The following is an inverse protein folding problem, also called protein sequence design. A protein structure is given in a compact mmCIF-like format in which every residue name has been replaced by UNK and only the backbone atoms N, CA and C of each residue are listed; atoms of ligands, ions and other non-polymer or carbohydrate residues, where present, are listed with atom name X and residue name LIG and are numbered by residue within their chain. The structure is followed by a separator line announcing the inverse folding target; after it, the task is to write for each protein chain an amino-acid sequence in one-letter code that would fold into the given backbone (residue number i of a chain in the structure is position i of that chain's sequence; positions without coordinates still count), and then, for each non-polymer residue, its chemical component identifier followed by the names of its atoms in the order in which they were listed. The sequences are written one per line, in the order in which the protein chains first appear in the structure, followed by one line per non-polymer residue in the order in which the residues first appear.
data_IF_292669114116
#
_entry.id   IF_292669114116
#
_cell.length_a   1.000
_cell.length_b   1.000
_cell.length_c   1.000
_cell.angle_alpha   90.00
_cell.angle_beta   90.00
_cell.angle_gamma   90.00
#
_symmetry.space_group_name_H-M   'P 1'
#
loop_
_entity.id
_entity.type
_entity.pdbx_description
1 polymer ?
#
# COMPACT_ATOMS: atom_id res chain seq x y z
N UNK A 1 36.91 11.44 -26.00
CA UNK A 1 37.09 10.01 -26.03
C UNK A 1 36.24 9.53 -24.79
N UNK A 2 35.85 10.41 -23.65
CA UNK A 2 35.69 9.93 -23.00
C UNK A 2 33.83 10.85 -22.61
N UNK A 3 33.37 10.29 -23.33
CA UNK A 3 31.69 10.87 -23.29
C UNK A 3 30.58 9.57 -24.09
N UNK A 4 31.48 8.60 -24.18
CA UNK A 4 30.60 7.12 -24.27
C UNK A 4 30.95 6.44 -22.77
N UNK A 5 31.50 6.90 -21.92
CA UNK A 5 31.90 5.82 -21.16
C UNK A 5 30.63 6.26 -19.79
N UNK A 6 29.95 7.68 -19.71
CA UNK A 6 28.87 7.79 -18.92
C UNK A 6 27.89 7.48 -19.16
N UNK A 7 27.59 7.15 -20.62
CA UNK A 7 26.23 6.93 -20.81
C UNK A 7 25.96 5.19 -21.00
N UNK A 8 26.87 4.56 -20.97
CA UNK A 8 26.92 2.82 -20.41
C UNK A 8 26.76 3.01 -19.37
N UNK A 9 27.14 3.43 -17.83
CA UNK A 9 26.88 3.56 -16.68
C UNK A 9 25.42 4.12 -15.98
N UNK A 10 25.00 5.08 -16.83
CA UNK A 10 23.77 5.53 -16.36
C UNK A 10 22.61 4.42 -17.22
N UNK A 11 23.14 3.63 -18.20
CA UNK A 11 21.79 2.87 -18.76
C UNK A 11 21.92 1.45 -17.70
N UNK A 12 23.17 1.29 -17.37
CA UNK A 12 23.02 -0.33 -16.07
C UNK A 12 22.64 0.42 -14.97
N UNK A 13 22.59 1.46 -14.41
CA UNK A 13 22.19 2.08 -13.14
C UNK A 13 20.48 2.23 -13.45
N UNK A 14 20.05 2.46 -14.40
CA UNK A 14 18.57 1.74 -14.56
C UNK A 14 17.79 0.72 -14.89
N UNK A 15 18.87 -0.28 -15.35
CA UNK A 15 18.14 -1.78 -15.71
C UNK A 15 18.49 -2.10 -13.95
N UNK A 16 19.36 -1.93 -13.26
CA UNK A 16 19.33 -2.79 -11.96
C UNK A 16 18.25 -1.69 -11.41
N UNK A 17 17.60 -1.11 -11.55
CA UNK A 17 16.20 -0.76 -10.94
C UNK A 17 14.70 -1.08 -10.98
N UNK A 18 15.16 -2.01 -12.77
CA UNK A 18 14.22 -2.55 -12.95
C UNK A 18 13.76 -3.94 -12.53
N UNK A 19 14.94 -4.76 -11.89
CA UNK A 19 14.94 -5.88 -11.64
C UNK A 19 14.28 -6.59 -10.26
N UNK A 20 14.11 -5.99 -9.73
CA UNK A 20 13.11 -5.99 -8.10
C UNK A 20 12.14 -6.24 -7.92
N UNK A 21 10.88 -6.18 -9.25
CA UNK A 21 9.93 -6.61 -9.09
C UNK A 21 9.34 -7.86 -9.89
N UNK A 22 9.86 -8.73 -9.03
CA UNK A 22 9.12 -9.94 -8.58
C UNK A 22 8.49 -10.36 -8.05
N UNK A 23 7.18 -10.34 -8.10
CA UNK A 23 6.02 -10.37 -7.89
C UNK A 23 5.79 -11.31 -6.25
N UNK A 24 6.22 -10.84 -5.55
CA UNK A 24 5.78 -11.88 -3.84
C UNK A 24 4.61 -11.48 -4.09
N UNK A 25 3.48 -12.21 -3.96
CA UNK A 25 2.41 -12.39 -3.78
C UNK A 25 2.39 -12.30 -2.50
N UNK A 26 3.17 -12.19 -1.13
CA UNK A 26 3.04 -12.46 0.09
C UNK A 26 1.75 -11.10 0.82
N UNK A 27 0.60 -11.68 1.28
CA UNK A 27 -0.34 -11.26 1.81
C UNK A 27 0.40 -9.85 2.53
N UNK A 28 0.13 -8.40 2.10
CA UNK A 28 0.91 -7.59 2.46
C UNK A 28 0.67 -7.72 3.78
N UNK A 29 1.06 -7.98 4.93
CA UNK A 29 0.95 -8.31 6.47
C UNK A 29 0.80 -6.64 7.02
N UNK A 30 1.08 -5.81 6.09
CA UNK A 30 1.02 -4.61 6.75
C UNK A 30 -0.02 -3.50 6.68
N UNK A 31 -0.81 -3.80 5.36
CA UNK A 31 -2.14 -3.55 4.98
C UNK A 31 -3.21 -4.02 5.95
N UNK A 32 -3.07 -4.95 6.30
CA UNK A 32 -4.17 -5.88 7.10
C UNK A 32 -3.70 -5.76 8.64
N UNK A 33 -3.05 -5.38 9.07
CA UNK A 33 -2.56 -4.66 10.27
C UNK A 33 -2.93 -3.03 10.21
N UNK A 34 -2.74 -2.62 8.89
CA UNK A 34 -3.72 -0.67 9.39
C UNK A 34 -5.19 -0.82 9.07
N UNK A 35 -5.81 -2.13 8.96
CA UNK A 35 -7.04 -2.37 8.39
C UNK A 35 -7.38 -2.43 9.98
N UNK A 36 -6.89 -3.37 10.48
CA UNK A 36 -7.02 -4.00 12.25
C UNK A 36 -6.82 -2.49 13.12
N UNK A 37 -5.77 -1.70 13.05
CA UNK A 37 -6.22 -0.47 14.01
C UNK A 37 -7.25 0.64 13.78
N UNK A 38 -7.49 0.48 12.16
CA UNK A 38 -8.13 1.42 12.13
C UNK A 38 -9.80 0.87 12.86
N UNK A 39 -10.15 -0.53 12.48
CA UNK A 39 -11.11 -1.21 13.32
C UNK A 39 -11.37 -1.06 14.41
N UNK A 40 -10.00 -1.88 15.17
CA UNK A 40 -9.48 -1.26 16.59
C UNK A 40 -9.97 -0.24 17.11
N UNK A 41 -9.81 0.88 16.34
CA UNK A 41 -9.74 2.64 17.14
C UNK A 41 -11.63 2.52 16.47
N UNK A 42 -12.09 2.26 15.74
CA UNK A 42 -13.01 2.22 15.77
C UNK A 42 -14.19 1.42 16.98
N UNK A 43 -14.09 0.57 16.99
CA UNK A 43 -14.49 -0.61 18.15
C UNK A 43 -14.42 0.27 19.69
N UNK A 44 -12.66 0.50 19.81
CA UNK A 44 -12.94 1.76 21.01
C UNK A 44 -14.04 2.46 21.33
N UNK A 45 -13.90 3.54 20.02
CA UNK A 45 -15.14 4.96 19.89
C UNK A 45 -16.36 4.63 20.59
N UNK A 46 -17.33 3.02 19.72
CA UNK A 46 -18.05 2.60 20.34
C UNK A 46 -18.52 2.23 21.17
N UNK A 47 -17.28 1.55 22.24
CA UNK A 47 -17.51 1.16 23.48
C UNK A 47 -17.62 2.46 24.76
N UNK A 48 -17.50 4.02 24.60
CA UNK A 48 -17.28 4.68 24.81
C UNK A 48 -18.43 5.05 26.10
N UNK A 49 -19.66 5.03 25.99
CA UNK A 49 -20.54 5.07 26.50
C UNK A 49 -21.76 3.78 26.62
N UNK A 50 -20.73 2.48 26.29
CA UNK A 50 -21.81 1.08 26.16
C UNK A 50 -21.07 0.47 27.01
N UNK A 51 -22.35 -0.59 27.77
CA UNK A 51 -22.41 -1.63 28.68
C UNK A 51 -21.81 -2.61 28.47
N UNK A 52 -20.77 -2.83 29.42
CA UNK A 52 -20.48 -4.40 29.23
C UNK A 52 -21.00 -5.39 29.21
N UNK A 53 -20.25 -6.81 28.52
CA UNK A 53 -21.44 -7.81 28.51
C UNK A 53 -22.20 -7.71 26.99
N UNK A 54 -22.52 -6.51 26.51
CA UNK A 54 -23.26 -6.77 25.50
C UNK A 54 -22.52 -6.68 24.23
N UNK A 55 -22.73 -6.96 23.09
CA UNK A 55 -22.42 -7.06 21.80
C UNK A 55 -22.62 -5.75 20.74
N UNK A 56 -22.02 -4.91 20.26
CA UNK A 56 -22.20 -3.78 19.31
C UNK A 56 -21.69 -3.83 18.29
N UNK A 57 -22.55 -3.86 17.20
CA UNK A 57 -21.64 -3.36 15.62
C UNK A 57 -21.04 -1.86 15.87
N UNK A 58 -19.60 -2.22 15.16
CA UNK A 58 -18.73 -1.03 15.05
C UNK A 58 -19.03 -0.38 13.32
N UNK A 59 -19.60 0.84 13.33
CA UNK A 59 -20.21 1.61 12.51
C UNK A 59 -18.34 1.91 11.82
N UNK A 60 -18.33 0.82 9.84
CA UNK A 60 -17.12 1.44 9.50
C UNK A 60 -17.55 2.73 8.22
N UNK A 61 -16.28 3.28 7.70
CA UNK A 61 -16.22 4.03 7.22
C UNK A 61 -16.56 3.26 5.87
N UNK A 62 -17.28 4.18 4.89
CA UNK A 62 -17.99 4.02 3.42
C UNK A 62 -16.88 3.15 2.54
N UNK A 63 -15.59 2.74 2.74
CA UNK A 63 -15.25 2.41 2.12
C UNK A 63 -14.55 0.97 1.88
N UNK A 64 -14.73 0.75 3.65
CA UNK A 64 -15.02 -0.75 3.86
C UNK A 64 -16.45 -1.02 4.42
N UNK A 65 -17.69 -1.20 3.83
CA UNK A 65 -18.87 -1.01 3.57
C UNK A 65 -19.19 -2.44 3.37
N UNK A 66 -18.54 -3.23 2.68
CA UNK A 66 -18.02 -4.51 2.36
C UNK A 66 -17.63 -5.37 3.56
N UNK A 67 -17.41 -4.50 4.63
CA UNK A 67 -16.62 -5.97 5.85
C UNK A 67 -17.83 -5.21 7.57
N UNK A 68 -17.83 -5.99 8.14
CA UNK A 68 -18.51 -6.12 9.06
C UNK A 68 -17.77 -6.11 10.95
N UNK A 69 -17.74 -5.51 11.40
CA UNK A 69 -17.06 -5.45 13.10
C UNK A 69 -18.07 -5.95 13.75
N UNK A 70 -17.81 -6.12 14.62
CA UNK A 70 -18.25 -6.19 16.11
C UNK A 70 -17.84 -6.28 17.46
N UNK A 71 -18.15 -5.96 18.14
CA UNK A 71 -17.48 -5.44 19.10
C UNK A 71 -18.18 -5.89 21.19
N UNK A 72 -17.49 -6.36 21.33
CA UNK A 72 -17.58 -6.72 23.26
C UNK A 72 -16.58 -6.75 23.93
N UNK A 73 -17.64 -5.65 25.10
CA UNK A 73 -16.48 -5.26 26.17
C UNK A 73 -16.67 -6.12 27.79
N UNK A 74 -15.99 -6.82 27.91
CA UNK A 74 -16.10 -7.92 29.33
C UNK A 74 -14.81 -7.43 30.33
N UNK A 75 -15.33 -8.52 31.48
CA UNK A 75 -14.54 -8.18 32.70
C UNK A 75 -13.95 -9.80 32.41
N UNK A 76 -12.38 -9.67 32.49
CA UNK A 76 -11.29 -11.09 32.47
C UNK A 76 -12.14 -12.24 32.97
N UNK A 77 -12.51 -11.65 34.26
CA UNK A 77 -13.27 -12.72 35.20
C UNK A 77 -14.41 -13.71 34.44
N UNK A 78 -15.18 -12.57 33.60
CA UNK A 78 -16.45 -13.11 33.06
C UNK A 78 -15.92 -13.72 31.80
N UNK A 79 -14.92 -13.97 31.37
CA UNK A 79 -14.66 -14.30 29.86
C UNK A 79 -14.22 -15.86 30.68
N UNK A 80 -12.97 -15.50 32.07
CA UNK A 80 -13.03 -17.48 32.18
C UNK A 80 -14.28 -18.00 32.41
N UNK A 81 -14.88 -17.54 33.36
CA UNK A 81 -16.12 -18.20 33.99
C UNK A 81 -17.36 -18.53 32.63
N UNK A 82 -17.49 -17.73 32.08
CA UNK A 82 -18.78 -17.92 31.15
C UNK A 82 -17.92 -18.09 29.69
N UNK A 83 -17.04 -17.98 29.50
CA UNK A 83 -16.96 -17.26 27.70
C UNK A 83 -17.52 -16.45 27.25
N UNK A 84 -17.34 -16.46 26.08
CA UNK A 84 -18.03 -15.19 25.02
C UNK A 84 -18.83 -15.60 23.78
N UNK A 85 -19.77 -15.06 23.52
CA UNK A 85 -20.21 -15.85 22.04
C UNK A 85 -20.20 -14.14 21.15
N UNK A 86 -19.48 -14.09 20.16
CA UNK A 86 -19.68 -12.69 19.84
C UNK A 86 -19.61 -13.27 17.84
N UNK A 87 -20.98 -12.74 17.62
CA UNK A 87 -21.43 -13.48 15.61
C UNK A 87 -20.83 -15.30 15.57
N UNK A 88 -20.17 -15.37 14.38
CA UNK A 88 -19.75 -16.48 14.25
C UNK A 88 -18.48 -17.05 15.33
N UNK A 89 -18.33 -16.35 16.24
CA UNK A 89 -16.90 -17.03 16.89
C UNK A 89 -17.47 -16.88 18.60
N UNK A 90 -17.34 -18.34 19.23
CA UNK A 90 -17.89 -19.23 20.66
C UNK A 90 -16.17 -18.75 21.27
N UNK A 91 -16.13 -18.56 22.67
CA UNK A 91 -14.46 -18.16 23.26
C UNK A 91 -15.50 -18.95 24.35
N UNK A 92 -14.49 -20.61 24.51
CA UNK A 92 -15.32 -20.98 25.67
C UNK A 92 -15.17 -20.62 26.95
N UNK A 93 -15.13 -21.06 28.11
CA UNK A 93 -15.18 -21.15 29.54
C UNK A 93 -13.75 -21.27 29.82
N UNK A 94 -12.74 -21.25 31.08
CA UNK A 94 -11.62 -21.34 31.00
C UNK A 94 -10.20 -20.37 30.25
N UNK A 95 -11.07 -19.58 29.23
CA UNK A 95 -10.26 -18.65 28.41
C UNK A 95 -9.58 -17.40 29.20
N UNK A 96 -8.46 -17.21 29.21
CA UNK A 96 -7.37 -15.93 29.59
C UNK A 96 -7.30 -15.00 28.57
N UNK A 97 -7.00 -13.82 28.78
CA UNK A 97 -6.44 -12.91 28.44
C UNK A 97 -4.84 -12.91 29.12
N UNK A 98 -3.93 -12.90 27.82
CA UNK A 98 -2.52 -12.82 28.49
C UNK A 98 -1.90 -11.36 27.77
N UNK A 99 -0.80 -10.66 28.52
CA UNK A 99 -0.90 -10.10 30.02
C UNK A 99 -2.67 -9.96 30.59
N UNK A 100 -2.64 -10.54 31.40
CA UNK A 100 -3.52 -10.26 32.59
C UNK A 100 -4.26 -8.91 33.14
N UNK A 101 -5.33 -8.90 32.33
CA UNK A 101 -5.83 -7.45 32.64
C UNK A 101 -7.43 -7.26 33.17
N UNK A 102 -7.96 -6.39 33.89
CA UNK A 102 -9.38 -6.13 34.43
C UNK A 102 -10.48 -6.48 33.53
N UNK A 103 -10.43 -5.96 32.47
CA UNK A 103 -11.37 -5.32 31.26
C UNK A 103 -10.58 -5.89 29.94
N UNK A 104 -11.19 -6.55 29.18
CA UNK A 104 -10.66 -7.31 28.10
C UNK A 104 -12.17 -6.78 26.99
N UNK A 105 -11.27 -6.32 25.83
CA UNK A 105 -12.28 -5.76 24.46
C UNK A 105 -11.96 -7.39 23.42
N UNK A 106 -13.57 -7.72 22.98
CA UNK A 106 -12.73 -8.83 22.02
C UNK A 106 -13.85 -8.07 20.87
N UNK A 107 -12.95 -8.11 19.95
CA UNK A 107 -13.00 -7.46 18.34
C UNK A 107 -13.06 -8.46 17.54
N UNK A 108 -14.46 -9.07 16.76
CA UNK A 108 -14.72 -9.70 15.90
C UNK A 108 -14.74 -8.56 14.46
N UNK A 109 -14.22 -8.94 12.90
CA UNK A 109 -13.84 -8.55 11.91
C UNK A 109 -14.80 -9.46 10.99
N UNK A 110 -15.77 -9.33 10.07
CA UNK A 110 -15.46 -10.48 8.91
C UNK A 110 -15.07 -9.51 7.79
N UNK A 111 -14.47 -10.09 7.05
CA UNK A 111 -13.68 -9.37 5.50
C UNK A 111 -14.54 -9.29 4.55
N UNK A 112 -15.79 -9.98 4.30
CA UNK A 112 -16.03 -10.83 3.19
C UNK A 112 -15.70 -10.51 2.01
N UNK A 113 -16.32 -9.49 1.16
CA UNK A 113 -15.57 -9.36 -0.28
C UNK A 113 -14.36 -8.74 -0.30
N UNK A 114 -13.73 -8.57 0.88
CA UNK A 114 -12.22 -7.73 0.43
C UNK A 114 -11.28 -8.69 1.06
N UNK A 115 -11.71 -9.57 1.69
CA UNK A 115 -10.99 -11.55 1.71
C UNK A 115 -9.97 -11.31 1.07
N UNK A 116 -9.98 -11.76 -0.45
CA UNK A 116 -9.29 -12.03 -0.91
C UNK A 116 -8.13 -10.66 -1.74
N UNK A 117 -8.30 -9.67 -1.05
CA UNK A 117 -7.62 -8.34 -1.40
C UNK A 117 -6.29 -8.05 -0.53
N UNK A 118 -6.58 -9.11 0.90
CA UNK A 118 -6.08 -8.97 1.91
C UNK A 118 -4.74 -9.93 2.06
N UNK A 119 -5.81 -11.76 1.68
CA UNK A 119 -5.21 -12.56 2.31
C UNK A 119 -5.00 -13.93 0.95
N UNK A 120 -4.05 -14.73 0.95
CA UNK A 120 -3.62 -15.46 0.09
C UNK A 120 -3.07 -16.98 0.57
N UNK A 121 -3.44 -17.88 0.06
CA UNK A 121 -2.11 -18.75 0.42
C UNK A 121 -2.10 -19.35 -1.15
N UNK A 122 -0.56 -19.71 -1.28
CA UNK A 122 -0.05 -20.05 -2.86
C UNK A 122 -0.87 -21.43 -2.63
N UNK A 123 -1.58 -21.65 -3.89
CA UNK A 123 -1.92 -23.37 -4.23
C UNK A 123 -3.48 -23.42 -3.45
N UNK A 124 -4.09 -22.41 -3.00
CA UNK A 124 -5.42 -22.35 -2.97
C UNK A 124 -6.69 -21.22 -2.93
N UNK A 125 -7.55 -21.39 -2.87
CA UNK A 125 -8.14 -20.62 -2.82
C UNK A 125 -9.00 -20.26 -1.74
N UNK A 126 -10.13 -19.39 -1.20
CA UNK A 126 -10.60 -18.87 0.00
C UNK A 126 -12.05 -19.47 -0.28
N UNK A 127 -12.32 -20.21 0.48
CA UNK A 127 -13.50 -21.09 0.64
C UNK A 127 -15.11 -20.46 0.93
N UNK A 128 -13.67 -19.35 2.03
CA UNK A 128 -14.98 -18.61 3.30
C UNK A 128 -14.81 -17.41 2.89
N UNK A 129 -14.88 -16.24 3.70
CA UNK A 129 -14.75 -14.70 3.95
C UNK A 129 -13.70 -14.94 5.50
N UNK A 130 -12.67 -14.11 5.36
CA UNK A 130 -12.01 -14.01 6.68
C UNK A 130 -12.55 -13.32 7.64
N UNK A 131 -12.57 -14.15 8.77
CA UNK A 131 -12.83 -13.56 10.20
C UNK A 131 -11.65 -13.45 10.93
N UNK A 132 -11.33 -12.04 11.20
CA UNK A 132 -10.52 -11.65 12.34
C UNK A 132 -11.50 -11.79 13.97
N UNK A 133 -10.45 -12.17 14.80
CA UNK A 133 -10.46 -12.51 16.41
C UNK A 133 -9.36 -12.01 17.01
N UNK A 134 -9.56 -10.82 17.59
CA UNK A 134 -8.78 -10.26 18.83
C UNK A 134 -9.00 -9.59 20.10
N UNK A 135 -8.25 -9.80 20.87
CA UNK A 135 -8.43 -9.32 22.08
C UNK A 135 -7.71 -7.73 22.25
N UNK A 136 -8.12 -7.40 22.74
CA UNK A 136 -7.26 -5.70 23.40
C UNK A 136 -7.95 -5.52 24.89
N UNK A 137 -6.58 -4.73 25.99
CA UNK A 137 -6.85 -3.84 26.52
C UNK A 137 -7.60 -3.02 26.83
N UNK A 138 -9.04 -3.03 27.83
CA UNK A 138 -9.63 -2.40 28.02
C UNK A 138 -9.84 -1.39 29.53
N UNK A 139 -9.22 -2.04 30.21
CA UNK A 139 -8.54 -1.58 31.53
C UNK A 139 -8.82 0.18 31.90
N UNK A 140 -8.35 0.95 31.24
CA UNK A 140 -8.10 2.30 31.22
C UNK A 140 -8.42 2.71 29.88
N UNK A 141 -8.82 4.02 29.55
CA UNK A 141 -9.49 4.21 28.58
C UNK A 141 -8.74 4.76 27.10
N UNK A 142 -7.38 5.12 27.28
CA UNK A 142 -6.38 5.20 26.88
C UNK A 142 -5.60 4.12 26.49
N UNK A 143 -5.50 2.74 26.88
CA UNK A 143 -4.68 1.16 26.60
C UNK A 143 -5.16 0.75 25.56
N UNK A 144 -5.36 0.14 24.33
CA UNK A 144 -5.59 -0.39 23.42
C UNK A 144 -4.51 -1.74 23.14
N UNK A 145 -4.04 -1.58 23.68
CA UNK A 145 -2.60 -3.03 23.55
C UNK A 145 -3.31 -4.04 23.13
N UNK A 146 -2.92 -5.08 22.16
CA UNK A 146 -3.20 -6.16 22.08
C UNK A 146 -3.16 -7.26 22.92
N UNK A 147 -3.61 -8.27 23.59
CA UNK A 147 -3.59 -8.73 24.18
C UNK A 147 -4.19 -10.40 23.65
N UNK A 148 -2.76 -11.27 23.96
CA UNK A 148 -2.94 -12.91 23.50
C UNK A 148 -4.03 -13.55 24.21
N UNK A 149 -4.49 -14.11 23.68
CA UNK A 149 -5.27 -15.70 24.19
C UNK A 149 -4.95 -16.81 24.57
N UNK A 150 -5.30 -17.39 25.77
CA UNK A 150 -4.87 -18.54 26.33
C UNK A 150 -6.30 -19.18 26.52
N UNK A 151 -6.24 -20.63 26.07
CA UNK A 151 -7.45 -21.17 26.62
C UNK A 151 -6.84 -22.57 27.20
N UNK A 152 -7.46 -23.32 28.12
CA UNK A 152 -7.37 -24.15 29.04
C UNK A 152 -7.51 -25.59 28.80
N UNK A 153 -8.67 -25.60 28.00
CA UNK A 153 -9.14 -27.03 27.63
C UNK A 153 -10.12 -26.73 26.20
N UNK A 154 -10.78 -26.28 25.85
CA UNK A 154 -11.39 -26.59 24.59
C UNK A 154 -11.06 -25.07 23.53
N UNK A 155 -10.86 -25.58 22.81
CA UNK A 155 -10.33 -24.46 21.69
C UNK A 155 -11.22 -23.46 22.07
N UNK A 156 -11.32 -22.20 21.58
CA UNK A 156 -12.10 -20.95 20.31
C UNK A 156 -12.46 -21.77 19.26
N UNK A 157 -13.93 -21.59 19.10
CA UNK A 157 -14.71 -22.48 17.55
C UNK A 157 -15.06 -21.18 16.50
N UNK A 158 -14.54 -21.02 15.72
CA UNK A 158 -14.69 -19.87 14.37
C UNK A 158 -15.88 -20.74 13.72
N UNK A 159 -17.06 -20.51 13.15
CA UNK A 159 -18.22 -21.20 12.35
C UNK A 159 -18.14 -20.56 10.94
N UNK A 160 -18.13 -20.90 10.12
CA UNK A 160 -18.19 -20.53 8.55
C UNK A 160 -19.17 -20.80 7.95
N UNK A 161 -19.96 -20.24 6.86
CA UNK A 161 -20.71 -20.43 5.80
C UNK A 161 -19.97 -21.14 4.58
N UNK A 162 -19.92 -22.69 5.23
CA UNK A 162 -19.30 -23.39 3.86
C UNK A 162 -20.39 -24.38 3.71
N UNK A 163 -20.80 -24.42 2.60
CA UNK A 163 -21.91 -25.54 1.78
C UNK A 163 -21.83 -26.95 1.67
N UNK A 164 -20.66 -27.65 1.64
CA UNK A 164 -19.96 -28.75 1.77
C UNK A 164 -18.61 -29.07 2.27
N UNK A 165 -18.30 -29.80 2.85
CA UNK A 165 -16.76 -30.24 3.18
C UNK A 165 -16.15 -30.98 2.05
N UNK A 166 -15.39 -31.19 1.48
CA UNK A 166 -14.10 -31.34 1.28
C UNK A 166 -13.57 -31.93 2.13
N UNK A 167 -12.95 -33.57 1.78
CA UNK A 167 -11.69 -33.49 2.29
C UNK A 167 -10.35 -32.82 2.11
N UNK A 168 -10.70 -32.19 1.51
CA UNK A 168 -9.36 -31.44 0.87
C UNK A 168 -9.50 -29.80 1.77
N UNK A 169 -10.60 -29.44 2.33
CA UNK A 169 -10.89 -28.72 3.42
C UNK A 169 -9.95 -28.03 4.33
N UNK A 170 -9.50 -26.92 4.01
CA UNK A 170 -8.32 -26.60 5.69
C UNK A 170 -8.62 -25.31 6.17
N UNK A 171 -8.77 -25.15 7.65
CA UNK A 171 -8.55 -24.34 8.52
C UNK A 171 -6.89 -23.36 7.74
N UNK A 172 -7.21 -22.13 7.43
CA UNK A 172 -5.52 -21.06 7.50
C UNK A 172 -5.72 -20.41 8.48
N UNK A 173 -5.06 -20.17 8.92
CA UNK A 173 -4.36 -19.13 9.90
C UNK A 173 -3.19 -18.26 9.59
N UNK A 174 -3.76 -16.38 9.60
CA UNK A 174 -2.89 -15.64 8.75
C UNK A 174 -2.14 -15.20 10.17
N UNK A 175 -0.78 -15.01 10.84
CA UNK A 175 0.13 -14.43 11.72
C UNK A 175 0.29 -12.88 10.95
N UNK A 176 0.53 -12.04 11.93
CA UNK A 176 0.97 -10.68 11.87
C UNK A 176 2.36 -10.60 11.33
N UNK A 177 3.07 -11.68 11.45
CA UNK A 177 4.59 -11.75 10.66
C UNK A 177 3.78 -12.22 9.14
N UNK A 178 3.13 -12.62 8.57
CA UNK A 178 2.84 -13.12 7.11
C UNK A 178 2.81 -14.25 7.19
N UNK A 179 2.99 -15.24 8.20
CA UNK A 179 2.88 -16.99 8.21
C UNK A 179 1.70 -17.26 8.18
N UNK A 180 1.44 -18.52 7.48
CA UNK A 180 0.17 -19.23 7.58
C UNK A 180 0.51 -20.36 8.02
N UNK A 181 -0.41 -20.97 8.84
CA UNK A 181 -0.82 -22.12 9.45
C UNK A 181 -2.15 -22.65 8.99
N UNK A 182 -1.74 -23.50 8.84
CA UNK A 182 -2.64 -24.76 8.01
C UNK A 182 -2.87 -25.70 8.78
N UNK A 183 -4.58 -26.35 9.29
CA UNK A 183 -4.80 -27.07 10.32
C UNK A 183 -6.36 -27.68 9.61
N UNK A 184 -6.27 -28.80 9.92
CA UNK A 184 -7.90 -30.19 9.47
C UNK A 184 -8.97 -28.80 10.05
N UNK A 185 -10.05 -28.59 9.87
CA UNK A 185 -11.19 -28.33 10.46
C UNK A 185 -11.66 -29.37 11.83
N UNK A 186 -12.22 -29.06 12.44
CA UNK A 186 -12.38 -29.33 13.50
C UNK A 186 -14.00 -30.54 13.51
N UNK A 187 -15.09 -29.30 12.56
CA UNK A 187 -16.40 -29.93 11.87
C UNK A 187 -16.46 -29.07 10.49
N UNK A 188 -17.34 -29.47 9.67
CA UNK A 188 -18.10 -29.25 8.98
C UNK A 188 -18.27 -27.36 8.58
N UNK A 189 -17.24 -27.09 8.32
CA UNK A 189 -17.16 -25.18 8.19
C UNK A 189 -16.98 -24.59 9.85
N UNK A 190 -16.08 -25.17 10.72
CA UNK A 190 -15.66 -24.83 11.68
C UNK A 190 -14.36 -25.25 12.34
N UNK A 191 -13.42 -24.42 12.18
CA UNK A 191 -12.09 -23.84 12.61
C UNK A 191 -11.87 -24.00 14.09
N UNK A 192 -10.97 -24.21 14.87
CA UNK A 192 -10.24 -24.21 16.56
C UNK A 192 -9.54 -23.14 15.98
N UNK A 193 -8.97 -22.43 17.28
CA UNK A 193 -8.05 -21.60 17.72
C UNK A 193 -7.60 -21.61 19.48
N UNK A 194 -6.34 -21.38 19.05
CA UNK A 194 -5.58 -21.29 20.78
C UNK A 194 -5.45 -19.67 20.85
N UNK A 195 -4.77 -18.92 19.77
CA UNK A 195 -4.85 -17.56 19.81
C UNK A 195 -5.29 -16.94 18.33
N UNK A 196 -5.30 -15.67 18.98
CA UNK A 196 -6.07 -14.66 18.04
C UNK A 196 -5.09 -14.41 16.66
N UNK A 197 -5.87 -13.50 15.84
CA UNK A 197 -5.56 -13.51 14.42
C UNK A 197 -6.73 -13.55 13.45
N UNK A 198 -6.53 -13.65 12.05
CA UNK A 198 -7.67 -13.92 11.02
C UNK A 198 -7.32 -15.58 10.76
N UNK A 199 -8.67 -16.22 10.74
CA UNK A 199 -9.01 -17.26 10.46
C UNK A 199 -9.76 -17.08 9.16
N UNK A 200 -9.93 -18.39 8.18
CA UNK A 200 -10.75 -18.68 6.65
C UNK A 200 -10.35 -20.22 6.58
N UNK A 201 -11.44 -20.38 5.58
CA UNK A 201 -11.50 -21.98 5.49
C UNK A 201 -11.14 -21.75 3.86
N UNK A 202 -9.92 -22.96 3.25
CA UNK A 202 -9.67 -23.06 2.03
C UNK A 202 -9.26 -24.47 1.12
N UNK A 203 -9.69 -24.16 0.08
CA UNK A 203 -9.09 -25.81 -0.59
C UNK A 203 -8.41 -25.13 -1.64
N UNK A 204 -7.61 -26.59 -2.15
CA UNK A 204 -6.59 -26.75 -3.20
C UNK A 204 -7.35 -25.66 -4.40
N UNK A 205 -6.49 -25.10 -5.28
CA UNK A 205 -6.85 -24.38 -6.47
C UNK A 205 -7.04 -25.28 -7.43
N UNK A 206 -7.14 -26.40 -7.54
CA UNK A 206 -7.25 -27.57 -8.42
C UNK A 206 -8.71 -28.11 -8.49
N UNK A 207 -9.47 -28.20 -6.99
CA UNK A 207 -10.76 -28.92 -6.54
C UNK A 207 -12.21 -28.24 -7.08
N UNK A 208 -12.32 -27.12 -7.28
CA UNK A 208 -13.18 -26.47 -7.56
C UNK A 208 -14.14 -27.22 -8.64
N UNK A 209 -14.43 -28.15 -8.28
CA UNK A 209 -15.88 -28.59 -9.19
C UNK A 209 -17.66 -28.30 -8.52
N UNK A 210 -17.72 -27.13 -9.54
CA UNK A 210 -19.04 -26.78 -9.31
C UNK A 210 -19.29 -25.24 -8.27
N UNK A 211 -19.76 -24.46 -8.79
CA UNK A 211 -20.75 -22.97 -8.55
C UNK A 211 -19.65 -22.20 -7.44
N UNK A 212 -19.03 -21.52 -8.37
CA UNK A 212 -19.47 -19.50 -8.86
C UNK A 212 -18.77 -18.95 -9.15
N UNK A 213 -19.86 -18.07 -10.15
CA UNK A 213 -19.11 -17.85 -11.75
C UNK A 213 -18.12 -16.45 -11.01
N UNK A 214 -16.45 -17.14 -10.97
CA UNK A 214 -15.02 -16.69 -10.80
C UNK A 214 -15.55 -15.16 -11.77
N UNK A 215 -15.31 -14.55 -11.55
CA UNK A 215 -15.41 -12.65 -11.63
C UNK A 215 -13.86 -12.59 -13.04
N UNK A 216 -13.55 -13.13 -14.14
CA UNK A 216 -12.83 -12.92 -14.39
C UNK A 216 -12.04 -11.50 -14.38
N UNK A 217 -12.93 -10.19 -14.26
CA UNK A 217 -12.52 -9.22 -14.35
C UNK A 217 -11.47 -8.72 -13.32
N UNK A 218 -10.73 -8.94 -12.40
CA UNK A 218 -10.25 -8.68 -11.58
C UNK A 218 -8.53 -8.48 -12.21
N UNK A 219 -7.82 -9.43 -12.98
CA UNK A 219 -6.69 -9.79 -13.77
C UNK A 219 -6.29 -8.28 -15.12
N UNK A 220 -7.42 -8.19 -15.67
CA UNK A 220 -7.48 -7.11 -16.58
C UNK A 220 -7.12 -5.67 -16.47
N UNK A 221 -7.99 -5.46 -14.70
CA UNK A 221 -7.17 -3.95 -14.63
C UNK A 221 -5.77 -3.88 -13.89
N UNK A 222 -5.48 -5.13 -13.50
CA UNK A 222 -3.91 -4.96 -12.66
C UNK A 222 -3.39 -4.98 -14.05
N UNK A 223 -3.31 -5.69 -15.16
CA UNK A 223 -2.83 -5.54 -15.93
C UNK A 223 -2.56 -4.32 -16.98
N UNK A 224 -3.82 -3.50 -16.78
CA UNK A 224 -4.27 -2.35 -17.62
C UNK A 224 -3.16 -1.32 -16.56
N UNK A 225 -3.29 -1.34 -15.69
CA UNK A 225 -2.93 -0.51 -14.48
C UNK A 225 -1.03 -0.06 -14.92
N UNK A 226 -1.18 -1.68 -15.01
CA UNK A 226 0.59 -1.47 -15.43
C UNK A 226 1.38 -1.36 -16.21
N UNK A 227 0.59 -1.48 -18.08
CA UNK A 227 0.39 -0.32 -18.89
C UNK A 227 0.66 0.74 -18.67
N UNK A 228 -0.22 1.23 -18.24
CA UNK A 228 -0.68 2.52 -17.96
C UNK A 228 0.22 3.39 -17.39
N UNK A 229 0.84 2.76 -16.17
CA UNK A 229 1.97 3.06 -15.49
C UNK A 229 3.18 3.17 -16.22
N UNK A 230 3.77 2.13 -16.63
CA UNK A 230 4.81 1.64 -17.78
C UNK A 230 4.56 3.06 -19.06
N UNK A 231 3.71 3.09 -19.65
CA UNK A 231 3.65 3.73 -20.52
C UNK A 231 4.16 6.22 -20.26
N UNK A 232 3.48 6.04 -19.29
CA UNK A 232 3.63 7.25 -18.30
C UNK A 232 5.31 7.46 -17.84
N UNK A 233 5.84 6.48 -17.72
CA UNK A 233 7.47 6.52 -17.35
C UNK A 233 7.89 6.57 -18.17
N UNK A 234 7.97 5.87 -19.50
CA UNK A 234 8.30 6.20 -20.58
C UNK A 234 8.16 7.46 -21.43
N UNK A 235 7.12 8.28 -21.15
CA UNK A 235 7.10 9.69 -21.69
C UNK A 235 7.88 10.39 -20.77
N UNK A 236 7.50 10.38 -19.66
CA UNK A 236 8.38 11.23 -18.78
C UNK A 236 9.88 11.29 -19.05
N UNK A 237 10.14 9.87 -18.92
CA UNK A 237 12.10 9.95 -18.95
C UNK A 237 12.27 10.72 -21.38
N UNK A 238 11.22 10.30 -22.25
CA UNK A 238 11.49 10.93 -23.56
C UNK A 238 11.47 12.60 -23.16
N UNK A 239 10.35 13.33 -22.66
CA UNK A 239 10.73 14.40 -22.07
C UNK A 239 11.69 15.19 -21.45
N UNK A 240 11.96 14.29 -20.50
CA UNK A 240 13.13 14.54 -19.74
C UNK A 240 14.71 15.08 -21.08
N UNK A 241 14.91 13.74 -21.84
CA UNK A 241 15.68 13.85 -22.35
C UNK A 241 15.95 15.05 -23.45
N UNK A 242 14.35 15.45 -23.81
CA UNK A 242 14.26 16.30 -24.79
C UNK A 242 14.41 17.59 -24.22
N UNK A 243 14.49 17.61 -22.80
CA UNK A 243 14.04 18.91 -21.80
C UNK A 243 16.15 19.21 -21.73
N UNK A 244 16.35 18.20 -21.51
CA UNK A 244 18.12 18.17 -21.26
C UNK A 244 18.76 18.47 -22.94
N UNK A 245 18.47 17.89 -23.72
CA UNK A 245 18.91 18.34 -25.19
C UNK A 245 18.71 19.72 -25.78
N UNK A 246 17.64 20.75 -25.04
CA UNK A 246 17.39 21.48 -25.57
C UNK A 246 18.24 22.59 -24.80
N UNK A 247 18.44 22.56 -23.61
CA UNK A 247 18.86 22.91 -22.16
C UNK A 247 20.64 22.93 -22.89
N UNK A 248 21.14 21.81 -23.33
CA UNK A 248 22.47 21.85 -23.67
C UNK A 248 22.69 22.79 -25.21
N UNK A 249 21.93 22.42 -25.77
CA UNK A 249 21.87 23.31 -27.34
C UNK A 249 21.83 25.12 -26.77
N UNK A 250 21.08 25.20 -25.64
CA UNK A 250 21.08 26.73 -25.66
C UNK A 250 22.59 27.05 -24.94
N UNK A 251 23.01 26.39 -24.08
CA UNK A 251 24.41 26.67 -23.53
C UNK A 251 24.98 26.68 -24.55
N UNK A 252 25.27 25.83 -25.85
CA UNK A 252 26.17 26.05 -26.88
C UNK A 252 26.36 26.90 -27.42
N UNK A 253 25.00 27.33 -28.01
CA UNK A 253 24.78 28.66 -28.76
C UNK A 253 24.74 30.05 -28.27
N UNK A 254 24.49 29.84 -26.57
CA UNK A 254 25.25 30.91 -25.30
C UNK A 254 26.43 30.94 -25.71
N UNK A 255 27.69 29.79 -25.56
CA UNK A 255 29.04 30.19 -25.97
C UNK A 255 29.92 30.38 -26.93
N UNK A 256 28.68 30.02 -28.05
CA UNK A 256 29.57 30.91 -29.18
C UNK A 256 29.01 32.32 -29.87
N UNK A 257 28.10 32.77 -28.91
CA UNK A 257 27.31 34.27 -28.75
C UNK A 257 28.43 34.94 -27.99
N UNK A 258 28.71 34.67 -27.05
CA UNK A 258 29.80 35.08 -26.25
C UNK A 258 31.47 35.20 -26.66
N UNK A 259 31.52 34.09 -27.83
CA UNK A 259 32.89 33.61 -28.08
C UNK A 259 32.94 35.18 -29.35
N UNK A 260 31.86 35.46 -30.09
CA UNK A 260 32.16 36.19 -31.11
C UNK A 260 31.49 37.85 -31.11
N UNK A 261 31.13 38.18 -29.45
CA UNK A 261 31.18 39.18 -28.82
C UNK A 261 32.78 39.64 -28.32
N UNK A 262 33.47 38.44 -28.00
CA UNK A 262 34.71 38.86 -27.49
C UNK A 262 35.89 39.34 -28.65
N UNK A 263 35.36 38.41 -29.75
CA UNK A 263 36.42 38.59 -31.17
C UNK A 263 36.35 39.50 -31.66
N UNK A 264 34.80 40.57 -31.56
CA UNK A 264 34.54 41.39 -32.17
C UNK A 264 34.80 42.90 -31.23
N UNK A 265 34.99 42.79 -29.94
CA UNK A 265 35.56 43.91 -29.38
C UNK A 265 36.98 44.02 -28.97
N UNK A 266 37.87 43.23 -29.92
CA UNK A 266 39.19 43.33 -29.81
C UNK A 266 39.36 45.10 -30.49
N UNK A 267 39.34 45.71 -29.49
CA UNK A 267 39.51 47.35 -29.96
C UNK A 267 40.87 47.74 -30.60
N UNK A 268 41.15 47.98 -31.40
CA UNK A 268 42.80 47.96 -31.93
C UNK A 268 43.57 49.49 -31.54
N UNK A 269 44.94 48.77 -30.87
CA UNK A 269 45.77 50.10 -29.99
C UNK A 269 46.10 50.99 -31.20
N UNK A 270 45.63 52.13 -31.33
CA UNK A 270 46.67 53.09 -32.06
C UNK A 270 47.27 53.86 -31.61
N UNK A 271 48.75 53.82 -31.97
CA UNK A 271 49.80 54.89 -31.25
C UNK A 271 49.55 55.96 -31.27
N UNK A 272 49.68 56.88 -30.59
CA UNK A 272 50.01 58.56 -31.28
C UNK A 272 51.16 59.33 -29.91
N UNK A 273 51.75 59.74 -30.47
CA UNK A 273 53.29 59.56 -29.94
C UNK A 273 53.80 58.74 -28.78
N UNK A 274 54.07 58.85 -27.68
CA UNK A 274 54.63 57.70 -26.59
C UNK A 274 53.17 57.27 -25.76
N UNK A 275 51.84 57.46 -26.29
CA UNK A 275 51.16 57.03 -25.41
C UNK A 275 49.96 55.97 -26.53
N UNK A 276 49.84 54.53 -25.86
CA UNK A 276 48.42 54.04 -26.29
C UNK A 276 47.21 53.96 -26.08
N UNK A 277 46.62 54.21 -27.41
CA UNK A 277 45.15 54.50 -27.27
C UNK A 277 44.40 53.56 -27.82
N UNK A 278 43.27 53.20 -27.24
CA UNK A 278 42.32 52.13 -27.82
C UNK A 278 41.40 52.94 -29.20
N UNK A 279 41.59 52.23 -29.92
CA UNK A 279 41.19 52.55 -31.61
C UNK A 279 39.86 51.67 -31.66
N UNK A 280 38.50 52.45 -32.43
CA UNK A 280 37.62 51.42 -33.18
C UNK A 280 38.39 51.21 -34.41
N UNK A 281 37.73 49.60 -34.71
CA UNK A 281 37.92 49.31 -36.23
C UNK A 281 36.84 49.69 -37.17
N UNK A 282 35.89 50.15 -36.92
CA UNK A 282 35.32 50.54 -37.54
C UNK A 282 34.18 52.24 -37.81
N UNK A 283 33.88 52.57 -38.99
CA UNK A 283 33.54 54.25 -39.02
C UNK A 283 31.65 53.86 -38.48
N UNK A 284 32.09 55.19 -37.91
CA UNK A 284 30.72 56.10 -37.06
C UNK A 284 29.60 55.15 -37.89
N UNK A 285 28.73 54.31 -37.95
CA UNK A 285 27.34 54.48 -39.02
C UNK A 285 26.59 55.69 -38.51
N UNK A 286 26.17 56.47 -39.71
CA UNK A 286 24.98 57.52 -39.63
C UNK A 286 23.70 56.99 -38.51
N UNK A 287 23.07 57.52 -37.28
CA UNK A 287 21.89 56.92 -36.42
C UNK A 287 20.55 57.38 -38.27
N UNK A 288 20.15 56.52 -38.41
CA UNK A 288 19.12 56.57 -39.12
C UNK A 288 17.85 56.80 -38.67
N UNK A 289 17.24 57.73 -38.67
CA UNK A 289 15.80 58.75 -38.48
C UNK A 289 14.49 57.21 -38.34
N UNK A 290 14.00 57.06 -37.84
CA UNK A 290 12.93 56.07 -38.03
C UNK A 290 11.31 56.75 -38.55
N UNK A 291 11.31 57.73 -39.11
CA UNK A 291 10.07 58.32 -39.22
C UNK A 291 9.93 58.82 -40.73
N UNK A 292 10.10 57.61 -41.66
CA UNK A 292 9.70 57.86 -43.05
C UNK A 292 9.38 56.39 -43.56
N UNK A 293 7.79 56.28 -43.05
CA UNK A 293 7.25 55.33 -44.03
C UNK A 293 5.88 54.83 -43.24
N UNK A 294 4.74 55.47 -42.93
CA UNK A 294 3.45 55.86 -43.29
C UNK A 294 2.80 55.83 -44.27
N UNK A 295 2.39 54.56 -45.22
CA UNK A 295 1.63 54.84 -45.95
C UNK A 295 0.00 54.71 -45.79
N UNK A 296 -0.83 55.36 -45.41
CA UNK A 296 -2.19 55.37 -46.17
C UNK A 296 -2.39 54.70 -47.64
N UNK A 297 -3.25 53.21 -47.33
CA UNK A 297 -4.58 53.30 -47.65
C UNK A 297 -5.00 51.98 -47.30
#
# INVERSE_FOLDING_TARGET
MELRRGGCVLLALLFSFFSSSCGRTSSDGSASRSMDSLIRDRAFHELVRRRTGVAYRVPLPANLSTMEASVLRLRSSSLWRRGANLCASHIPPGTLAVPHVRRVVVVYQNWRGMSASYFGVPGYELAAPVIGLFLYDASDNASSAELDLRVTEDPVSIRFPVAAPDSSTRCARFERDGSVHLQNPASTGECTARSTGHFTIIVPSGSSSGHAPARKEKKWRVLAMDIVGGMFALALVVLMGVGIRRLVKKKRTMKQIVRHAEENDALGAACVGKSRMPSAAMTRTRPRMENEDAPMT
#
